data_IF_028891360738
#
_entry.id   IF_028891360738
#
_cell.length_a   1.000
_cell.length_b   1.000
_cell.length_c   1.000
_cell.angle_alpha   90.00
_cell.angle_beta   90.00
_cell.angle_gamma   90.00
#
_symmetry.space_group_name_H-M   'P 1'
#
loop_
_entity.id
_entity.type
_entity.pdbx_description
1 polymer ?
#
# COMPACT_ATOMS: atom_id res chain seq x y z
N UNK A 1 101.28 -125.16 26.36
CA UNK A 1 100.99 -123.38 26.18
C UNK A 1 99.94 -124.03 24.75
N UNK A 2 98.69 -123.56 25.73
CA UNK A 2 97.02 -123.54 25.19
C UNK A 2 96.80 -122.36 24.63
N UNK A 3 96.77 -122.58 23.45
CA UNK A 3 96.15 -121.43 22.09
C UNK A 3 95.05 -121.18 22.78
N UNK A 4 94.62 -119.78 23.05
CA UNK A 4 93.39 -119.21 23.49
C UNK A 4 92.85 -118.82 22.04
N UNK A 5 91.35 -119.28 21.61
CA UNK A 5 90.65 -119.08 20.54
C UNK A 5 90.02 -117.52 20.63
N UNK A 6 89.44 -117.11 19.89
CA UNK A 6 88.90 -115.71 19.54
C UNK A 6 87.30 -115.59 20.66
N UNK A 7 87.22 -116.51 20.51
CA UNK A 7 85.92 -116.63 21.14
C UNK A 7 86.15 -116.92 22.98
N UNK A 8 87.16 -117.30 22.72
CA UNK A 8 87.50 -117.11 24.40
C UNK A 8 88.07 -115.73 24.89
N UNK A 9 88.34 -114.66 23.82
CA UNK A 9 89.44 -113.57 24.30
C UNK A 9 87.26 -112.70 24.35
N UNK A 10 87.05 -113.08 23.47
CA UNK A 10 85.26 -112.24 23.72
C UNK A 10 84.32 -112.66 24.94
N UNK A 11 84.95 -113.53 25.62
CA UNK A 11 84.13 -114.27 26.44
C UNK A 11 84.81 -113.67 27.78
N UNK A 12 86.26 -113.28 27.64
CA UNK A 12 87.05 -112.97 28.52
C UNK A 12 86.98 -111.43 29.03
N UNK A 13 86.66 -110.41 27.50
CA UNK A 13 85.85 -108.93 27.53
C UNK A 13 84.64 -108.77 28.27
N UNK A 14 83.64 -109.59 28.20
CA UNK A 14 82.72 -109.72 28.95
C UNK A 14 82.49 -110.01 30.16
N UNK A 15 83.71 -111.54 30.62
CA UNK A 15 83.49 -111.70 31.99
C UNK A 15 83.49 -110.53 32.37
N UNK A 16 85.30 -109.31 32.09
CA UNK A 16 85.77 -108.14 32.98
C UNK A 16 85.10 -107.34 32.68
N UNK A 17 84.08 -106.77 31.66
CA UNK A 17 82.75 -105.81 31.92
C UNK A 17 82.02 -106.23 33.22
N UNK A 18 81.67 -107.71 33.01
CA UNK A 18 80.62 -108.13 34.00
C UNK A 18 81.45 -107.67 35.27
N UNK A 19 83.11 -108.16 35.71
CA UNK A 19 83.54 -107.86 37.11
C UNK A 19 83.58 -106.69 37.17
N UNK A 20 83.92 -105.55 36.12
CA UNK A 20 84.04 -104.35 36.73
C UNK A 20 82.49 -103.87 36.82
N UNK A 21 81.86 -103.86 36.53
CA UNK A 21 80.61 -103.57 36.26
C UNK A 21 79.66 -104.06 38.24
N UNK A 22 80.52 -105.24 38.60
CA UNK A 22 80.16 -105.41 40.12
C UNK A 22 80.60 -104.77 40.86
N UNK A 23 82.47 -104.82 40.61
CA UNK A 23 83.20 -103.81 41.27
C UNK A 23 82.67 -102.23 41.38
N UNK A 24 82.00 -101.93 40.56
CA UNK A 24 81.33 -100.61 40.52
C UNK A 24 79.96 -100.67 41.30
N UNK A 25 79.23 -101.73 41.26
CA UNK A 25 78.30 -101.69 41.90
C UNK A 25 78.68 -101.88 43.31
N UNK A 26 79.32 -103.03 43.82
CA UNK A 26 79.77 -103.54 44.96
C UNK A 26 80.04 -101.93 46.13
N UNK A 27 81.25 -100.83 44.97
CA UNK A 27 81.46 -99.58 45.85
C UNK A 27 80.33 -98.95 46.25
N UNK A 28 79.16 -99.17 45.76
CA UNK A 28 77.83 -98.17 45.90
C UNK A 28 77.15 -99.02 47.25
N UNK A 29 76.95 -100.30 47.16
CA UNK A 29 76.78 -100.86 47.97
C UNK A 29 77.16 -101.52 49.42
N UNK A 30 78.64 -101.08 49.30
CA UNK A 30 79.32 -101.34 50.91
C UNK A 30 79.35 -100.16 51.65
N UNK A 31 79.40 -98.87 51.08
CA UNK A 31 79.99 -97.67 51.18
C UNK A 31 78.46 -97.11 51.93
N UNK A 32 78.55 -97.35 53.82
CA UNK A 32 77.61 -96.82 54.18
C UNK A 32 76.66 -95.50 54.13
N UNK A 33 77.90 -94.67 53.79
CA UNK A 33 77.07 -93.07 53.43
C UNK A 33 76.36 -92.80 52.62
N UNK A 34 77.28 -93.52 51.25
CA UNK A 34 76.34 -93.61 49.98
C UNK A 34 74.76 -94.47 49.49
N UNK A 35 75.21 -95.00 50.80
CA UNK A 35 73.60 -95.70 50.76
C UNK A 35 72.47 -95.63 51.83
N UNK A 36 73.05 -94.51 52.72
CA UNK A 36 71.85 -93.47 53.63
C UNK A 36 71.68 -92.48 53.06
N UNK A 37 72.71 -91.19 52.19
CA UNK A 37 72.27 -89.93 52.11
C UNK A 37 72.71 -89.78 50.56
N UNK A 38 72.95 -90.66 49.54
CA UNK A 38 73.82 -90.98 47.90
C UNK A 38 73.02 -89.64 47.16
N UNK A 39 73.95 -89.21 46.74
CA UNK A 39 73.51 -88.04 45.43
C UNK A 39 75.32 -87.99 45.05
N UNK A 40 74.91 -87.32 43.80
CA UNK A 40 75.72 -86.67 42.82
C UNK A 40 75.75 -85.20 42.83
N UNK A 41 76.48 -84.86 43.95
CA UNK A 41 76.36 -82.95 43.92
C UNK A 41 76.82 -82.27 42.54
N UNK A 42 77.94 -82.93 41.71
CA UNK A 42 78.42 -82.19 40.78
C UNK A 42 76.88 -82.32 39.99
N UNK A 43 76.37 -82.92 39.71
CA UNK A 43 75.18 -83.00 39.15
C UNK A 43 74.11 -82.10 39.53
N UNK A 44 73.91 -81.96 40.65
CA UNK A 44 72.91 -80.90 41.09
C UNK A 44 73.86 -79.38 41.06
N UNK A 45 74.67 -79.42 41.09
CA UNK A 45 75.47 -78.06 40.91
C UNK A 45 74.96 -77.44 39.42
N UNK A 46 75.14 -78.63 38.47
CA UNK A 46 74.61 -78.11 37.31
C UNK A 46 73.35 -77.88 36.98
N UNK A 47 72.74 -78.64 37.65
CA UNK A 47 71.10 -78.54 37.56
C UNK A 47 70.69 -77.13 38.05
N UNK A 48 71.36 -76.73 39.19
CA UNK A 48 70.94 -75.65 39.57
C UNK A 48 71.40 -74.44 38.81
N UNK A 49 72.89 -74.74 38.54
CA UNK A 49 73.47 -73.55 37.25
C UNK A 49 72.31 -73.61 36.12
N UNK A 50 72.11 -74.56 35.60
CA UNK A 50 71.28 -74.52 34.31
C UNK A 50 69.67 -74.19 34.87
N UNK A 51 69.05 -73.95 36.27
CA UNK A 51 67.96 -73.60 36.63
C UNK A 51 67.99 -71.84 36.78
N UNK A 52 69.01 -71.42 37.38
CA UNK A 52 69.59 -69.92 37.28
C UNK A 52 70.02 -69.48 35.80
N UNK A 53 70.54 -70.12 35.20
CA UNK A 53 70.79 -69.78 33.37
C UNK A 53 69.11 -69.58 32.61
N UNK A 54 68.06 -70.42 33.19
CA UNK A 54 67.07 -70.37 32.54
C UNK A 54 65.76 -69.26 33.70
N UNK A 55 66.15 -69.13 34.70
CA UNK A 55 65.38 -67.59 35.51
C UNK A 55 65.91 -66.35 35.28
N UNK A 56 67.40 -66.47 34.77
CA UNK A 56 67.84 -64.79 34.26
C UNK A 56 67.53 -64.50 32.71
N UNK A 57 67.69 -65.75 31.74
CA UNK A 57 67.05 -65.36 30.24
C UNK A 57 65.76 -65.29 30.43
N UNK A 58 64.80 -66.22 31.08
CA UNK A 58 63.38 -65.80 31.47
C UNK A 58 63.07 -64.13 31.74
N UNK A 59 63.97 -63.84 32.83
CA UNK A 59 64.00 -62.32 33.66
C UNK A 59 64.27 -61.33 32.27
N UNK A 60 64.83 -62.15 31.39
CA UNK A 60 65.55 -60.98 30.38
C UNK A 60 64.81 -60.41 29.53
N UNK A 61 63.96 -61.76 29.10
CA UNK A 61 62.62 -61.89 27.89
C UNK A 61 61.92 -61.00 28.75
N UNK A 62 61.23 -61.17 29.44
CA UNK A 62 60.34 -60.20 30.68
C UNK A 62 60.57 -58.80 30.70
N UNK A 63 61.87 -58.43 30.97
CA UNK A 63 62.15 -57.00 31.01
C UNK A 63 62.32 -56.52 29.63
N UNK A 64 62.75 -57.16 28.46
CA UNK A 64 62.54 -56.85 27.52
C UNK A 64 61.13 -56.37 26.70
N UNK A 65 60.24 -57.53 27.00
CA UNK A 65 58.95 -57.00 26.76
C UNK A 65 57.93 -56.03 27.28
N UNK A 66 58.53 -55.92 28.92
CA UNK A 66 57.72 -54.77 29.44
C UNK A 66 58.43 -53.51 29.05
N UNK A 67 59.75 -53.09 28.36
CA UNK A 67 60.21 -52.44 28.05
C UNK A 67 59.61 -52.07 26.57
N UNK A 68 59.41 -53.22 25.64
CA UNK A 68 58.76 -52.74 24.33
C UNK A 68 56.99 -52.29 25.06
N UNK A 69 56.40 -53.04 26.09
CA UNK A 69 55.47 -52.26 26.46
C UNK A 69 55.15 -51.10 26.55
N UNK A 70 56.18 -50.64 27.43
CA UNK A 70 56.65 -49.13 27.84
C UNK A 70 56.70 -48.00 26.49
N UNK A 71 57.20 -48.48 25.71
CA UNK A 71 57.78 -47.59 24.28
C UNK A 71 56.65 -47.56 23.67
N UNK A 72 55.68 -48.75 23.73
CA UNK A 72 54.27 -48.57 22.85
C UNK A 72 53.30 -48.20 23.35
N UNK A 73 53.04 -48.10 24.81
CA UNK A 73 52.43 -46.85 25.67
C UNK A 73 52.83 -45.42 25.58
N UNK A 74 54.20 -45.14 25.21
CA UNK A 74 54.61 -44.16 25.31
C UNK A 74 53.65 -43.54 23.40
N UNK A 75 54.20 -44.03 23.02
CA UNK A 75 53.85 -44.31 21.70
C UNK A 75 52.47 -44.02 21.22
N UNK A 76 51.37 -45.07 22.19
CA UNK A 76 49.85 -44.64 21.88
C UNK A 76 49.30 -43.04 22.49
N UNK A 77 50.20 -43.11 23.69
CA UNK A 77 49.62 -41.66 24.17
C UNK A 77 50.52 -40.40 23.82
N UNK A 78 51.02 -40.34 22.83
CA UNK A 78 51.78 -39.48 21.81
C UNK A 78 50.79 -39.02 20.75
N UNK A 79 50.59 -39.98 20.37
CA UNK A 79 49.47 -40.02 18.86
C UNK A 79 47.91 -39.58 19.14
N UNK A 80 47.72 -40.22 20.25
CA UNK A 80 46.50 -39.17 21.19
C UNK A 80 46.36 -38.01 21.14
N UNK A 81 47.49 -37.68 21.93
CA UNK A 81 47.62 -36.18 22.09
C UNK A 81 47.69 -35.06 20.96
N UNK A 82 48.38 -35.70 19.48
CA UNK A 82 48.33 -35.41 18.37
C UNK A 82 46.87 -35.27 17.69
N UNK A 83 46.49 -36.30 17.51
CA UNK A 83 44.85 -36.34 16.71
C UNK A 83 43.69 -35.72 17.58
N UNK A 84 43.88 -35.65 19.03
CA UNK A 84 43.26 -34.72 19.83
C UNK A 84 43.28 -33.01 19.64
N UNK A 85 44.67 -32.68 19.17
CA UNK A 85 44.97 -31.45 18.71
C UNK A 85 44.59 -31.03 17.46
N UNK A 86 44.51 -32.11 16.74
CA UNK A 86 44.39 -31.46 15.15
C UNK A 86 43.04 -31.55 15.21
N UNK A 87 42.05 -32.58 16.11
CA UNK A 87 40.78 -32.27 15.93
C UNK A 87 39.97 -31.02 16.99
N UNK A 88 40.93 -30.67 17.27
CA UNK A 88 40.73 -29.42 18.01
C UNK A 88 40.82 -28.00 17.13
N UNK A 89 41.51 -27.95 16.30
CA UNK A 89 42.13 -27.36 15.47
C UNK A 89 41.38 -27.21 14.13
N UNK A 90 40.80 -28.52 13.41
CA UNK A 90 39.99 -28.79 12.38
C UNK A 90 38.38 -28.16 13.16
N UNK A 91 38.04 -28.42 14.72
CA UNK A 91 36.80 -27.95 14.92
C UNK A 91 36.84 -26.46 14.88
N UNK A 92 38.10 -25.90 15.16
CA UNK A 92 38.41 -24.41 15.65
C UNK A 92 38.19 -23.83 14.03
N UNK A 93 38.87 -24.37 12.92
CA UNK A 93 39.03 -23.90 11.81
C UNK A 93 37.06 -23.85 11.03
N UNK A 94 36.75 -25.24 11.03
CA UNK A 94 35.17 -25.03 10.75
C UNK A 94 34.60 -24.01 11.45
N UNK A 95 34.65 -23.39 13.17
CA UNK A 95 33.97 -22.56 13.57
C UNK A 95 34.18 -21.63 13.18
N UNK A 96 35.33 -20.80 12.76
CA UNK A 96 36.20 -19.80 11.99
C UNK A 96 35.25 -19.25 10.99
N UNK A 97 35.47 -21.07 9.93
CA UNK A 97 35.05 -20.38 8.74
C UNK A 97 33.65 -20.08 9.24
N UNK A 98 32.68 -20.59 9.53
CA UNK A 98 31.32 -20.70 9.61
C UNK A 98 30.75 -19.22 10.35
N UNK A 99 31.63 -18.71 11.07
CA UNK A 99 31.51 -17.31 12.06
C UNK A 99 32.09 -15.93 10.43
N UNK A 100 32.96 -16.54 9.48
CA UNK A 100 33.05 -15.45 9.08
C UNK A 100 32.45 -15.72 7.51
N UNK A 101 31.96 -16.58 7.07
CA UNK A 101 31.47 -16.81 5.34
C UNK A 101 30.12 -17.75 5.76
N UNK A 102 29.93 -17.85 6.78
CA UNK A 102 28.21 -18.68 6.68
C UNK A 102 27.20 -17.78 7.12
N UNK A 103 27.54 -16.35 7.60
CA UNK A 103 26.27 -15.94 8.53
C UNK A 103 25.39 -15.56 8.13
N UNK A 104 24.17 -15.34 9.01
CA UNK A 104 22.89 -15.43 8.59
C UNK A 104 22.58 -14.09 7.36
N UNK A 105 23.36 -12.74 7.52
CA UNK A 105 23.39 -11.96 6.95
C UNK A 105 24.14 -11.52 5.72
N UNK A 106 24.69 -13.10 5.23
CA UNK A 106 25.76 -12.78 4.23
C UNK A 106 24.80 -13.81 3.15
N UNK A 107 23.54 -14.30 3.52
CA UNK A 107 22.77 -15.48 2.99
C UNK A 107 22.28 -14.52 1.29
N UNK A 108 22.02 -15.19 0.40
CA UNK A 108 21.18 -14.67 -0.68
C UNK A 108 19.85 -13.90 -0.40
N UNK A 109 19.31 -15.05 0.21
CA UNK A 109 18.00 -14.15 0.45
C UNK A 109 17.63 -13.91 1.82
N UNK A 110 18.73 -13.48 2.80
CA UNK A 110 18.66 -12.57 3.74
C UNK A 110 17.78 -11.51 3.59
N UNK A 111 17.46 -10.85 2.41
CA UNK A 111 16.48 -9.56 2.59
C UNK A 111 15.18 -9.87 2.45
N UNK A 112 14.58 -11.46 2.63
CA UNK A 112 13.42 -11.78 2.31
C UNK A 112 12.91 -12.57 3.79
N UNK A 113 14.31 -12.64 4.43
CA UNK A 113 14.51 -13.15 5.74
C UNK A 113 14.59 -12.23 7.29
N UNK A 114 14.57 -11.14 6.95
CA UNK A 114 15.67 -9.79 7.56
C UNK A 114 14.02 -9.59 8.89
N UNK A 115 14.01 -9.97 9.91
CA UNK A 115 13.06 -8.84 10.71
C UNK A 115 13.31 -7.72 11.21
N UNK A 116 14.04 -6.89 10.46
CA UNK A 116 13.85 -5.41 10.34
C UNK A 116 13.45 -5.29 9.15
N UNK A 117 13.11 -6.03 8.15
CA UNK A 117 12.77 -5.64 6.43
C UNK A 117 11.62 -4.92 6.22
N UNK A 118 10.51 -5.11 7.24
CA UNK A 118 9.28 -4.13 6.83
C UNK A 118 9.88 -2.71 7.97
N UNK A 119 10.86 -2.70 8.67
CA UNK A 119 11.47 -0.93 9.14
C UNK A 119 12.13 -0.34 8.17
N UNK A 120 12.95 -1.13 7.31
CA UNK A 120 13.69 -0.23 6.10
C UNK A 120 12.79 -0.23 4.65
N UNK A 121 12.09 -0.78 4.51
CA UNK A 121 10.74 -0.82 3.33
C UNK A 121 10.07 0.30 3.33
N UNK A 122 10.10 1.17 2.17
CA UNK A 122 9.68 2.02 1.84
C UNK A 122 8.31 2.12 2.02
N UNK A 123 7.03 3.14 2.09
CA UNK A 123 5.66 3.15 2.01
C UNK A 123 5.71 2.94 -0.07
N UNK A 124 4.65 2.41 0.03
CA UNK A 124 4.04 1.92 -1.13
C UNK A 124 3.82 2.90 -2.17
N UNK A 125 3.33 4.13 -1.55
CA UNK A 125 3.18 5.24 -2.09
C UNK A 125 3.32 6.38 -0.95
N UNK A 126 4.41 7.35 -1.14
CA UNK A 126 5.42 8.69 -0.35
C UNK A 126 4.69 9.54 -0.77
N UNK A 127 4.91 10.09 -2.03
CA UNK A 127 3.86 11.07 -2.94
C UNK A 127 3.05 10.72 -3.87
N UNK A 128 2.08 11.94 -4.03
CA UNK A 128 1.39 11.77 -5.02
C UNK A 128 2.19 12.05 -6.66
N UNK A 129 3.32 12.94 -6.10
CA UNK A 129 4.17 13.07 -7.63
C UNK A 129 5.30 11.78 -7.16
N UNK A 130 5.19 10.92 -6.99
CA UNK A 130 6.41 9.69 -6.58
C UNK A 130 6.30 9.33 -8.25
N UNK A 131 7.79 9.31 -8.58
CA UNK A 131 7.84 8.58 -10.28
C UNK A 131 7.72 7.05 -9.90
N UNK A 132 8.37 6.42 -9.35
CA UNK A 132 7.58 5.13 -8.86
C UNK A 132 6.24 4.82 -9.17
N UNK A 133 5.29 5.30 -8.41
CA UNK A 133 3.77 5.39 -9.27
C UNK A 133 3.43 5.14 -10.51
N UNK A 134 3.74 4.45 -11.22
CA UNK A 134 3.44 4.17 -12.60
C UNK A 134 2.27 3.57 -12.72
N UNK A 135 1.33 3.79 -13.79
CA UNK A 135 0.14 3.21 -13.78
C UNK A 135 -0.16 1.36 -13.43
N UNK A 136 0.87 0.83 -13.82
CA UNK A 136 0.18 -0.92 -13.32
C UNK A 136 0.74 -1.04 -11.99
N UNK A 137 1.28 0.29 -11.15
CA UNK A 137 1.81 -0.09 -9.72
C UNK A 137 0.38 -0.43 -8.97
N UNK A 138 -0.90 0.60 -9.38
CA UNK A 138 -2.19 0.43 -8.81
C UNK A 138 -1.98 1.22 -7.51
N UNK A 139 -1.07 2.00 -7.44
CA UNK A 139 -1.30 2.82 -6.18
C UNK A 139 -1.31 4.07 -6.48
N UNK A 140 -1.77 5.32 -7.21
CA UNK A 140 -2.49 6.29 -8.22
C UNK A 140 -3.45 6.14 -9.17
N UNK A 141 -4.61 6.65 -8.98
CA UNK A 141 -5.37 6.79 -10.03
C UNK A 141 -5.99 7.63 -10.19
N UNK A 142 -5.92 7.87 -11.25
CA UNK A 142 -6.53 9.18 -11.61
C UNK A 142 -8.03 9.83 -11.57
N UNK A 143 -8.56 9.30 -11.41
CA UNK A 143 -10.24 9.22 -10.62
C UNK A 143 -10.23 9.78 -9.47
N UNK A 144 -9.21 9.64 -8.37
CA UNK A 144 -8.71 10.23 -7.05
C UNK A 144 -8.37 11.67 -7.14
N UNK A 145 -9.51 12.40 -6.89
CA UNK A 145 -9.60 13.65 -6.68
C UNK A 145 -9.05 14.60 -5.49
N UNK A 146 -8.12 14.77 -5.57
CA UNK A 146 -7.29 15.54 -3.98
C UNK A 146 -8.18 16.87 -3.77
N UNK A 147 -8.18 17.51 -5.24
CA UNK A 147 -8.77 19.18 -5.26
C UNK A 147 -10.13 19.20 -4.98
N UNK A 148 -10.77 18.04 -4.30
CA UNK A 148 -12.46 18.25 -4.51
C UNK A 148 -13.22 19.27 -4.06
N UNK A 149 -12.28 19.59 -2.41
CA UNK A 149 -12.31 20.62 -1.37
C UNK A 149 -12.70 22.19 -2.29
N UNK A 150 -11.38 22.42 -2.97
CA UNK A 150 -11.10 23.75 -3.61
C UNK A 150 -11.99 23.67 -4.76
N UNK A 151 -12.44 23.01 -5.52
CA UNK A 151 -13.08 22.70 -6.29
C UNK A 151 -14.72 23.53 -6.67
N UNK A 152 -14.78 22.41 -5.25
CA UNK A 152 -16.43 22.75 -4.69
C UNK A 152 -16.35 24.33 -4.19
N UNK A 153 -15.06 24.35 -3.73
CA UNK A 153 -15.30 26.14 -2.71
C UNK A 153 -15.37 27.39 -4.12
N UNK A 154 -14.67 26.88 -5.56
CA UNK A 154 -15.07 27.38 -6.79
C UNK A 154 -16.17 27.56 -7.38
N UNK A 155 -17.02 26.33 -7.25
CA UNK A 155 -18.14 25.87 -7.28
C UNK A 155 -19.32 27.28 -6.83
N UNK A 156 -19.33 27.08 -5.69
CA UNK A 156 -19.99 27.80 -4.74
C UNK A 156 -19.95 28.96 -4.79
N UNK A 157 -18.47 29.87 -5.27
CA UNK A 157 -18.21 31.36 -5.20
C UNK A 157 -18.94 31.27 -6.45
N UNK A 158 -19.21 30.74 -7.88
CA UNK A 158 -19.46 30.94 -8.67
C UNK A 158 -21.01 31.37 -8.84
N UNK A 159 -21.30 30.50 -7.93
CA UNK A 159 -23.10 30.09 -7.71
C UNK A 159 -23.69 31.79 -7.17
N UNK A 160 -22.62 31.67 -6.18
CA UNK A 160 -23.09 32.92 -5.13
C UNK A 160 -23.09 34.21 -5.84
N UNK A 161 -22.08 34.73 -6.86
CA UNK A 161 -22.11 35.49 -7.61
C UNK A 161 -23.00 35.53 -8.99
N UNK A 162 -23.20 34.37 -9.46
CA UNK A 162 -24.25 34.42 -10.72
C UNK A 162 -25.70 34.94 -9.84
N UNK A 163 -26.04 34.25 -8.46
CA UNK A 163 -27.63 34.57 -7.51
C UNK A 163 -26.65 35.81 -7.61
N UNK A 164 -26.33 36.83 -7.06
CA UNK A 164 -26.05 38.18 -6.55
C UNK A 164 -26.23 39.12 -7.79
N UNK A 165 -25.66 38.76 -9.13
CA UNK A 165 -25.59 39.53 -10.59
C UNK A 165 -27.24 39.25 -10.94
N UNK A 166 -28.24 38.23 -10.56
CA UNK A 166 -29.15 37.89 -10.94
C UNK A 166 -30.46 38.72 -10.36
N UNK A 167 -29.92 39.07 -9.02
CA UNK A 167 -30.41 40.02 -7.96
C UNK A 167 -30.55 40.84 -8.63
N UNK A 168 -29.24 41.64 -8.72
CA UNK A 168 -29.39 42.74 -8.98
C UNK A 168 -29.93 43.75 -10.28
N UNK A 169 -29.61 42.82 -11.34
CA UNK A 169 -30.21 42.99 -12.60
C UNK A 169 -31.75 42.65 -12.41
N UNK A 170 -32.39 41.84 -11.88
CA UNK A 170 -34.29 41.66 -11.58
C UNK A 170 -34.45 43.57 -10.24
N UNK A 171 -33.47 43.71 -9.62
CA UNK A 171 -33.61 44.76 -8.97
C UNK A 171 -33.85 46.19 -10.33
N UNK A 172 -32.73 46.26 -10.87
CA UNK A 172 -32.99 47.09 -11.86
C UNK A 172 -34.32 47.17 -12.31
N UNK A 173 -34.46 45.96 -13.33
CA UNK A 173 -35.21 45.28 -14.14
C UNK A 173 -37.22 46.13 -13.33
N UNK A 174 -37.45 45.95 -11.89
CA UNK A 174 -38.11 46.41 -11.18
C UNK A 174 -37.96 48.01 -11.38
N UNK A 175 -37.31 48.33 -10.45
CA UNK A 175 -37.14 49.85 -10.88
C UNK A 175 -37.45 50.37 -12.22
N UNK A 176 -36.77 50.16 -12.99
CA UNK A 176 -36.99 50.64 -14.67
C UNK A 176 -38.35 50.77 -14.96
N UNK A 177 -39.12 49.43 -14.65
CA UNK A 177 -40.47 49.09 -14.60
C UNK A 177 -41.33 50.31 -14.26
N UNK A 178 -41.05 50.73 -12.45
CA UNK A 178 -41.65 51.28 -11.45
C UNK A 178 -41.58 52.77 -12.10
N UNK A 179 -40.44 53.08 -12.67
CA UNK A 179 -39.96 54.59 -13.44
C UNK A 179 -41.01 54.58 -14.40
N UNK A 180 -41.21 53.72 -15.75
CA UNK A 180 -41.91 53.75 -16.49
C UNK A 180 -43.20 53.64 -16.40
N UNK A 181 -44.56 53.17 -15.29
CA UNK A 181 -45.39 53.19 -14.83
C UNK A 181 -45.87 54.53 -14.32
N UNK A 182 -44.46 54.72 -13.44
CA UNK A 182 -44.90 56.65 -12.91
C UNK A 182 -44.54 57.59 -13.67
N UNK A 183 -44.02 57.52 -14.81
CA UNK A 183 -43.97 58.32 -16.31
C UNK A 183 -45.65 58.35 -16.70
N UNK A 184 -45.74 57.01 -16.98
CA UNK A 184 -47.33 56.60 -17.45
C UNK A 184 -48.23 57.43 -16.97
N UNK A 185 -48.39 57.44 -15.35
CA UNK A 185 -49.25 57.63 -14.63
C UNK A 185 -49.66 59.59 -14.83
N UNK A 186 -48.27 59.85 -14.65
CA UNK A 186 -48.03 61.63 -14.52
C UNK A 186 -48.41 62.14 -16.04
N UNK A 187 -48.17 61.21 -17.33
CA UNK A 187 -48.47 61.54 -18.46
C UNK A 187 -49.96 61.74 -19.02
N UNK A 188 -50.50 60.73 -18.24
CA UNK A 188 -52.01 60.16 -18.11
C UNK A 188 -52.52 61.31 -17.46
N UNK A 189 -52.58 61.84 -15.98
CA UNK A 189 -52.91 63.10 -15.52
C UNK A 189 -52.71 63.85 -15.86
N UNK A 190 -51.53 64.46 -16.68
CA UNK A 190 -51.70 65.93 -17.48
C UNK A 190 -52.41 65.90 -18.35
N UNK A 191 -52.79 64.43 -18.93
CA UNK A 191 -53.75 64.41 -20.29
C UNK A 191 -55.80 64.52 -19.42
N UNK A 192 -55.84 64.27 -18.88
CA UNK A 192 -56.80 64.47 -17.68
C UNK A 192 -56.92 65.81 -17.39
N UNK A 193 -55.97 66.52 -17.09
CA UNK A 193 -56.11 67.88 -16.74
C UNK A 193 -56.33 68.82 -18.04
N UNK A 194 -55.25 68.45 -19.24
CA UNK A 194 -55.44 69.16 -20.20
C UNK A 194 -56.94 69.11 -20.88
N UNK A 195 -57.42 68.10 -20.53
CA UNK A 195 -58.92 67.54 -21.10
C UNK A 195 -59.56 68.79 -20.14
N UNK A 196 -60.11 68.53 -19.06
CA UNK A 196 -60.51 69.76 -17.88
C UNK A 196 -60.36 70.90 -18.52
N UNK A 197 -59.29 71.18 -18.51
CA UNK A 197 -58.85 72.69 -18.99
C UNK A 197 -59.49 73.23 -20.46
N UNK A 198 -59.88 71.78 -21.27
CA UNK A 198 -60.13 72.38 -23.23
C UNK A 198 -62.15 72.27 -22.37
N UNK A 199 -62.30 71.65 -22.07
CA UNK A 199 -63.51 71.22 -21.96
C UNK A 199 -63.96 72.33 -20.59
N UNK A 200 -63.15 72.96 -20.18
CA UNK A 200 -63.98 74.63 -19.43
C UNK A 200 -63.74 75.66 -20.20
N UNK A 201 -62.75 75.80 -21.20
CA UNK A 201 -62.78 76.77 -22.13
C UNK A 201 -63.68 76.76 -23.38
N UNK A 202 -64.32 75.48 -23.52
CA UNK A 202 -65.31 75.14 -24.50
C UNK A 202 -66.63 75.64 -23.83
N UNK A 203 -67.00 74.88 -22.58
CA UNK A 203 -68.04 75.87 -22.10
C UNK A 203 -67.93 77.21 -21.58
N UNK A 204 -66.63 77.88 -21.57
CA UNK A 204 -66.92 79.55 -21.39
C UNK A 204 -66.95 80.30 -22.55
N UNK A 205 -66.54 79.13 -24.06
CA UNK A 205 -66.93 79.77 -25.46
C UNK A 205 -68.24 79.59 -25.16
N UNK A 206 -69.26 78.51 -25.38
CA UNK A 206 -69.88 78.26 -25.75
C UNK A 206 -71.38 79.60 -24.63
N UNK A 207 -70.77 80.04 -23.07
CA UNK A 207 -71.19 80.65 -22.95
C UNK A 207 -71.45 81.82 -23.28
N UNK A 208 -69.98 82.35 -23.86
CA UNK A 208 -69.59 84.01 -24.30
C UNK A 208 -70.62 84.23 -25.61
N UNK A 209 -70.42 83.38 -26.55
CA UNK A 209 -71.40 83.29 -27.56
C UNK A 209 -72.72 83.17 -27.03
N UNK A 210 -73.43 82.59 -26.41
CA UNK A 210 -74.96 82.21 -26.17
C UNK A 210 -75.45 83.83 -25.47
N UNK A 211 -74.00 84.42 -24.59
CA UNK A 211 -74.63 85.74 -24.34
C UNK A 211 -74.48 86.87 -25.04
N UNK A 212 -73.61 86.96 -26.40
CA UNK A 212 -73.30 88.20 -27.36
C UNK A 212 -74.45 87.49 -28.58
N UNK A 213 -75.36 86.51 -28.55
CA UNK A 213 -76.01 85.81 -29.36
C UNK A 213 -77.77 86.24 -28.42
N UNK A 214 -77.79 86.23 -27.30
CA UNK A 214 -78.64 86.85 -26.52
C UNK A 214 -78.58 88.65 -26.29
N UNK A 215 -77.12 89.48 -26.88
CA UNK A 215 -77.32 90.87 -26.77
C UNK A 215 -77.39 91.32 -27.77
N UNK A 216 -77.07 90.35 -29.15
CA UNK A 216 -77.44 90.75 -30.45
C UNK A 216 -78.85 90.53 -30.53
N UNK A 217 -79.77 89.86 -29.91
CA UNK A 217 -81.08 89.38 -29.96
C UNK A 217 -82.01 91.07 -29.05
N UNK A 218 -81.23 91.29 -28.03
CA UNK A 218 -81.79 92.28 -27.11
C UNK A 218 -81.87 93.67 -28.24
N UNK A 219 -80.15 93.88 -28.71
CA UNK A 219 -79.93 95.25 -29.38
C UNK A 219 -81.05 95.22 -30.88
N UNK A 220 -81.50 93.96 -31.20
CA UNK A 220 -82.27 93.89 -32.53
C UNK A 220 -83.51 94.15 -31.81
N UNK A 221 -83.70 93.96 -31.13
CA UNK A 221 -85.41 94.16 -30.20
C UNK A 221 -85.85 95.32 -29.98
N UNK A 222 -84.99 96.49 -29.54
CA UNK A 222 -84.34 97.78 -29.22
C UNK A 222 -84.63 98.58 -30.60
N UNK A 223 -83.90 97.97 -31.67
CA UNK A 223 -83.50 98.90 -33.25
C UNK A 223 -85.04 98.58 -33.90
N UNK A 224 -85.94 97.72 -33.55
CA UNK A 224 -87.31 97.21 -34.27
C UNK A 224 -88.24 98.38 -33.55
N UNK A 225 -89.11 99.14 -34.26
CA UNK A 225 -89.97 99.91 -33.30
C UNK A 225 -91.03 98.78 -32.84
N UNK A 226 -91.64 98.64 -31.57
CA UNK A 226 -91.92 98.02 -30.71
C UNK A 226 -93.33 97.80 -31.55
N UNK A 227 -93.74 96.55 -31.67
CA UNK A 227 -95.15 96.09 -32.46
C UNK A 227 -96.82 96.48 -31.68
N UNK A 228 -97.30 97.65 -32.36
CA UNK A 228 -98.54 97.92 -32.30
C UNK A 228 -98.91 96.54 -32.00
N UNK A 229 -99.84 96.45 -30.57
CA UNK A 229 -100.01 95.09 -30.19
C UNK A 229 -102.12 94.70 -30.91
N UNK A 230 -102.38 95.40 -32.16
CA UNK A 230 -103.26 95.29 -32.57
C UNK A 230 -104.13 95.62 -34.04
N UNK A 231 -102.80 94.82 -34.41
CA UNK A 231 -103.06 94.06 -35.58
C UNK A 231 -101.92 93.61 -36.49
N UNK A 232 -102.26 91.47 -36.35
CA UNK A 232 -102.42 91.07 -36.82
C UNK A 232 -103.19 89.90 -36.66
N UNK A 233 -104.40 88.90 -36.60
CA UNK A 233 -104.65 87.70 -36.29
C UNK A 233 -104.44 87.38 -38.10
N UNK A 234 -103.98 86.05 -38.52
CA UNK A 234 -104.03 85.37 -39.39
C UNK A 234 -102.75 85.43 -40.03
N UNK A 235 -102.16 84.00 -40.00
CA UNK A 235 -101.65 83.10 -40.94
C UNK A 235 -101.03 81.91 -40.63
N UNK A 236 -101.98 80.81 -40.83
CA UNK A 236 -101.29 79.31 -41.31
C UNK A 236 -101.85 78.79 -42.63
N UNK A 237 -100.57 77.97 -42.51
CA UNK A 237 -100.40 76.45 -43.37
C UNK A 237 -99.26 76.08 -43.33
N UNK A 238 -99.67 74.78 -42.52
CA UNK A 238 -100.10 73.50 -43.25
C UNK A 238 -99.31 72.92 -44.47
N UNK A 239 -98.53 72.20 -44.78
CA UNK A 239 -97.85 71.06 -45.21
C UNK A 239 -96.71 71.16 -45.46
N UNK A 240 -95.72 69.72 -45.38
CA UNK A 240 -95.83 68.05 -45.52
C UNK A 240 -94.38 67.59 -44.97
N UNK A 241 -94.69 66.34 -44.91
CA UNK A 241 -93.71 65.23 -44.86
C UNK A 241 -92.13 64.79 -45.20
N UNK A 242 -91.58 64.48 -44.22
CA UNK A 242 -90.35 63.29 -44.62
C UNK A 242 -90.37 62.89 -45.67
N UNK A 243 -88.56 62.34 -45.94
CA UNK A 243 -88.01 61.40 -45.22
C UNK A 243 -86.31 61.29 -45.26
N UNK A 244 -85.66 60.70 -44.46
CA UNK A 244 -84.84 59.96 -43.88
C UNK A 244 -84.31 59.26 -45.36
N UNK A 245 -83.02 58.22 -45.19
CA UNK A 245 -82.14 57.44 -44.57
C UNK A 245 -80.57 57.83 -45.26
N UNK A 246 -79.90 56.93 -44.68
CA UNK A 246 -78.73 57.06 -45.09
C UNK A 246 -77.76 56.01 -44.07
N UNK A 247 -77.06 55.26 -44.18
CA UNK A 247 -76.76 53.61 -43.77
C UNK A 247 -75.66 53.88 -43.56
N UNK A 248 -74.90 53.57 -42.70
CA UNK A 248 -72.92 52.81 -42.96
C UNK A 248 -72.80 52.79 -41.60
N UNK A 249 -73.42 50.80 -41.02
CA UNK A 249 -72.71 50.31 -40.40
C UNK A 249 -71.54 49.72 -40.91
N UNK A 250 -70.08 49.50 -39.97
CA UNK A 250 -69.48 48.84 -40.13
C UNK A 250 -68.98 48.07 -38.72
N UNK A 251 -69.79 47.00 -38.57
CA UNK A 251 -69.67 46.25 -37.20
C UNK A 251 -68.29 44.70 -37.57
N UNK A 252 -68.00 45.01 -36.75
CA UNK A 252 -67.01 43.92 -36.46
C UNK A 252 -65.74 43.18 -36.86
N UNK A 253 -64.72 42.51 -36.84
CA UNK A 253 -64.49 41.42 -35.89
C UNK A 253 -62.97 41.41 -35.72
N UNK A 254 -63.17 40.60 -34.47
CA UNK A 254 -62.09 39.76 -33.85
C UNK A 254 -60.51 40.19 -33.05
N UNK A 255 -60.22 40.33 -31.44
CA UNK A 255 -60.30 38.80 -31.14
C UNK A 255 -58.79 38.05 -31.81
N UNK A 256 -57.90 38.68 -30.33
CA UNK A 256 -56.96 37.54 -30.10
C UNK A 256 -55.88 37.17 -31.22
N UNK A 257 -54.24 37.31 -30.79
CA UNK A 257 -53.37 36.80 -31.54
C UNK A 257 -51.99 37.23 -30.98
N UNK A 258 -51.33 36.96 -29.65
CA UNK A 258 -50.14 36.77 -29.88
C UNK A 258 -49.18 36.18 -30.43
N UNK A 259 -48.56 37.36 -31.04
CA UNK A 259 -47.05 36.47 -31.75
C UNK A 259 -45.49 36.54 -30.78
N UNK A 260 -45.51 35.62 -30.31
CA UNK A 260 -43.80 35.20 -29.66
C UNK A 260 -43.40 35.43 -30.83
N UNK A 261 -41.93 36.79 -31.25
CA UNK A 261 -40.79 36.10 -31.84
C UNK A 261 -39.65 35.93 -30.47
N UNK A 262 -39.83 34.33 -30.77
CA UNK A 262 -38.90 33.88 -30.56
C UNK A 262 -37.46 33.97 -31.15
N UNK A 263 -36.36 34.48 -30.25
CA UNK A 263 -34.86 34.93 -30.48
C UNK A 263 -34.36 33.98 -31.27
N UNK A 264 -33.89 34.05 -32.65
CA UNK A 264 -33.00 33.35 -33.37
C UNK A 264 -31.51 34.13 -33.17
N UNK A 265 -30.79 33.64 -31.98
CA UNK A 265 -28.97 34.21 -31.89
C UNK A 265 -28.54 33.26 -31.85
N UNK A 266 -28.47 32.36 -32.26
CA UNK A 266 -27.02 31.21 -32.43
C UNK A 266 -25.72 31.92 -32.88
N UNK A 267 -24.96 32.31 -31.66
CA UNK A 267 -23.34 32.56 -31.65
C UNK A 267 -22.99 31.19 -31.65
N UNK A 268 -22.06 31.10 -32.55
CA UNK A 268 -21.46 29.72 -32.87
C UNK A 268 -19.89 31.25 -32.19
N UNK A 269 -19.36 30.47 -31.35
CA UNK A 269 -17.79 31.28 -31.14
C UNK A 269 -17.38 30.66 -30.11
#
# INVERSE_FOLDING_TARGET
MDIVQPKDLEQSLGLAKRRHAELCRQNRIFNARNRIIGGDAEAWDIQLHDQKIREATEKARHETFAAEMRRSDKTTCTLEDRERRDRKNLCKAITDFQQSLQKPESRREFDLSDPLALKKDLPARRSDNDDRNTVSGMQRFMGEDLNFHERKKFQQEQNREWSLQQQRERKNARADHKRAEDLYMKTRLQFDETAKQLQNLESATRKAVRAAVQEFNKSQLLSQPGPCRHCFKFCVPFGNEIPSPGFLECSGISGLGGCRLDSLLGFAG
#
